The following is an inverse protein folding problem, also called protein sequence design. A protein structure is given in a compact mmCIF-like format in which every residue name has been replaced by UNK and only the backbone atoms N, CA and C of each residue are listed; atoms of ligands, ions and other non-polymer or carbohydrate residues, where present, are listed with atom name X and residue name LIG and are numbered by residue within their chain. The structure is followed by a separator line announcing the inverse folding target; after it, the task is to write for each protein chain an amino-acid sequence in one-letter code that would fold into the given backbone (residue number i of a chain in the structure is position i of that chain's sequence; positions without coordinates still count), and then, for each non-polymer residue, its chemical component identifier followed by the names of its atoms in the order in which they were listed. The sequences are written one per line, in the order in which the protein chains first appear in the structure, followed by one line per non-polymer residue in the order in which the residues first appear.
data_IF_375597979327
#
_entry.id   IF_375597979327
#
_cell.length_a   1.000
_cell.length_b   1.000
_cell.length_c   1.000
_cell.angle_alpha   90.00
_cell.angle_beta   90.00
_cell.angle_gamma   90.00
#
_symmetry.space_group_name_H-M   'P 1'
#
loop_
_entity.id
_entity.type
_entity.pdbx_description
1 polymer ?
#
# COMPACT_ATOMS: atom_id res chain seq x y z
N UNK A 1 -9.43 21.04 -10.75
CA UNK A 1 -8.89 21.96 -9.24
C UNK A 1 -9.67 20.81 -8.31
N UNK A 2 -8.53 19.59 -7.99
CA UNK A 2 -8.72 18.89 -6.73
C UNK A 2 -9.08 19.60 -5.49
N UNK A 3 -10.41 19.27 -4.98
CA UNK A 3 -10.77 20.09 -3.35
C UNK A 3 -9.68 19.29 -2.43
N UNK A 4 -9.01 19.33 -1.95
CA UNK A 4 -8.07 18.87 -1.01
C UNK A 4 -9.05 18.76 0.51
N UNK A 5 -9.76 19.51 0.63
CA UNK A 5 -10.32 19.39 1.68
C UNK A 5 -11.28 18.34 1.93
N UNK A 6 -12.00 17.74 0.69
CA UNK A 6 -12.33 16.48 0.76
C UNK A 6 -11.58 15.01 0.86
N UNK A 7 -10.74 15.13 0.78
CA UNK A 7 -9.74 14.30 0.90
C UNK A 7 -9.37 13.97 2.62
N UNK A 8 -10.46 12.83 3.19
CA UNK A 8 -10.04 12.16 4.67
C UNK A 8 -8.93 12.06 4.37
N UNK A 9 -7.73 12.60 4.66
CA UNK A 9 -6.14 11.87 4.95
C UNK A 9 -6.27 11.14 6.04
N UNK A 10 -6.49 10.10 6.45
CA UNK A 10 -5.88 9.71 7.63
C UNK A 10 -4.38 9.08 7.57
N UNK A 11 -4.20 8.89 8.88
CA UNK A 11 -2.49 8.64 8.67
C UNK A 11 -2.38 7.07 8.55
N UNK A 12 -1.57 6.75 7.62
CA UNK A 12 -0.83 4.74 7.67
C UNK A 12 0.12 4.72 8.96
N UNK A 13 -0.06 3.60 9.04
CA UNK A 13 1.05 3.08 10.04
C UNK A 13 2.18 2.63 9.30
N UNK A 14 3.12 2.65 8.99
CA UNK A 14 4.42 1.91 7.86
C UNK A 14 4.17 -0.16 8.48
N UNK A 15 4.36 -0.48 7.55
CA UNK A 15 4.25 -2.02 7.45
C UNK A 15 2.82 -2.77 7.47
N UNK A 16 2.41 -3.58 7.58
CA UNK A 16 1.37 -4.40 8.09
C UNK A 16 1.45 -5.08 8.69
N UNK A 17 0.14 -5.11 9.43
CA UNK A 17 0.06 -6.29 11.25
C UNK A 17 -0.14 -7.37 10.66
N UNK A 18 -0.16 -8.27 11.18
CA UNK A 18 -0.21 -9.89 11.38
C UNK A 18 -1.42 -10.60 10.68
N UNK A 19 -1.40 -11.22 9.61
CA UNK A 19 -2.53 -11.21 8.40
C UNK A 19 -2.95 -9.96 7.74
N UNK A 20 -2.79 -8.84 7.95
CA UNK A 20 -2.75 -7.64 6.97
C UNK A 20 -1.47 -7.65 5.49
N UNK A 21 -2.34 -7.07 4.62
CA UNK A 21 -1.61 -7.05 3.50
C UNK A 21 -2.14 -5.95 2.79
N UNK A 22 -1.27 -5.40 2.51
CA UNK A 22 -1.29 -3.88 2.13
C UNK A 22 -0.42 -3.33 1.16
N UNK A 23 -1.26 -3.29 -0.63
CA UNK A 23 -0.65 -2.75 -1.47
C UNK A 23 -0.62 -1.76 -1.83
N UNK A 24 -0.05 -0.73 -1.90
CA UNK A 24 0.17 0.82 -2.15
C UNK A 24 1.22 1.35 -2.80
N UNK A 25 0.80 2.51 -2.96
CA UNK A 25 1.90 3.75 -4.20
C UNK A 25 2.15 4.78 -3.36
N UNK A 26 3.26 4.70 -3.35
CA UNK A 26 4.18 6.06 -2.39
C UNK A 26 3.94 7.35 -3.52
N UNK A 27 3.23 8.09 -4.30
CA UNK A 27 3.16 9.53 -4.97
C UNK A 27 4.33 10.06 -4.46
N UNK A 28 5.09 10.21 -3.62
CA UNK A 28 6.06 11.13 -3.11
C UNK A 28 6.84 11.09 -3.96
N UNK A 29 7.25 9.36 -4.56
CA UNK A 29 7.99 9.07 -5.06
C UNK A 29 7.92 8.91 -6.64
N UNK A 30 6.90 9.17 -6.88
CA UNK A 30 6.38 9.50 -8.88
C UNK A 30 7.24 10.61 -9.47
N UNK A 31 6.86 10.80 -10.16
CA UNK A 31 7.62 12.43 -11.28
C UNK A 31 6.11 13.14 -11.09
N UNK A 32 5.02 12.63 -11.51
CA UNK A 32 4.21 13.23 -11.78
C UNK A 32 2.74 12.11 -10.71
N UNK A 33 2.18 12.56 -9.09
CA UNK A 33 1.59 12.31 -8.57
C UNK A 33 0.22 12.08 -9.14
N UNK A 34 -0.19 13.14 -10.19
CA UNK A 34 -1.74 13.39 -10.21
C UNK A 34 -1.97 12.27 -11.49
N UNK A 35 -0.69 12.46 -12.38
CA UNK A 35 -1.22 10.99 -13.34
C UNK A 35 -1.24 10.32 -12.92
N UNK A 36 -0.10 9.61 -12.02
CA UNK A 36 0.35 8.61 -11.48
C UNK A 36 -1.74 8.00 -10.65
N UNK A 37 -2.16 8.99 -9.92
CA UNK A 37 -3.32 8.80 -9.31
C UNK A 37 -4.35 8.36 -10.52
N UNK A 38 -4.47 9.31 -11.39
CA UNK A 38 -4.91 8.89 -12.54
C UNK A 38 -5.37 7.42 -13.74
N UNK A 39 -3.88 7.01 -13.49
CA UNK A 39 -3.46 6.26 -14.20
C UNK A 39 -4.21 5.01 -13.15
N UNK A 40 -3.96 4.73 -11.76
CA UNK A 40 -4.51 3.60 -10.92
C UNK A 40 -5.86 4.00 -11.17
N UNK A 41 -6.73 5.08 -10.89
CA UNK A 41 -7.93 4.66 -11.36
C UNK A 41 -8.50 4.24 -12.69
N UNK A 42 -7.62 4.53 -13.75
CA UNK A 42 -7.63 3.84 -14.91
C UNK A 42 -7.83 2.08 -14.91
N UNK A 43 -7.01 1.84 -14.06
CA UNK A 43 -6.83 0.64 -13.67
C UNK A 43 -7.89 0.36 -13.04
N UNK A 44 -8.85 0.61 -12.55
CA UNK A 44 -9.94 0.19 -11.63
C UNK A 44 -9.50 0.02 -10.22
N UNK A 45 -8.34 0.92 -10.08
CA UNK A 45 -8.47 1.39 -8.59
C UNK A 45 -9.62 2.17 -8.26
N UNK A 46 -9.59 2.00 -6.83
CA UNK A 46 -10.58 3.00 -6.12
C UNK A 46 -9.22 3.90 -4.76
N UNK A 47 -8.04 4.41 -5.31
CA UNK A 47 -7.05 4.76 -4.43
C UNK A 47 -7.46 5.47 -3.48
N UNK A 48 -7.30 5.16 -1.76
CA UNK A 48 -6.98 5.82 -0.79
C UNK A 48 -6.32 6.71 -0.02
N UNK A 49 -6.19 8.33 -0.05
CA UNK A 49 -5.11 8.77 0.07
C UNK A 49 -5.01 8.55 1.36
N UNK A 50 -3.88 8.37 1.91
CA UNK A 50 -3.16 8.65 3.46
C UNK A 50 -2.00 9.24 3.41
N UNK A 51 -1.48 9.63 4.86
CA UNK A 51 -0.33 10.01 4.43
C UNK A 51 0.80 9.27 5.91
N UNK A 52 1.82 9.18 5.28
CA UNK A 52 2.88 8.24 5.96
C UNK A 52 4.04 9.14 6.06
N UNK A 53 4.67 8.79 8.12
CA UNK A 53 5.81 9.43 7.73
C UNK A 53 6.87 8.90 8.14
N UNK A 54 7.99 8.10 7.09
CA UNK A 54 8.59 7.51 7.21
C UNK A 54 10.22 8.86 7.58
N UNK A 55 11.08 7.50 7.74
CA UNK A 55 12.51 8.35 8.06
C UNK A 55 12.81 9.89 7.03
N UNK A 56 12.47 9.38 5.90
CA UNK A 56 12.59 10.38 4.54
C UNK A 56 12.15 11.81 4.83
N UNK A 57 10.94 11.70 5.46
CA UNK A 57 9.86 12.67 5.81
C UNK A 57 8.76 12.44 5.69
N UNK A 58 7.83 12.62 5.25
CA UNK A 58 6.26 12.93 4.95
C UNK A 58 5.85 12.72 3.54
N UNK A 59 5.23 11.40 2.99
CA UNK A 59 5.02 10.77 1.90
C UNK A 59 3.02 10.78 1.68
N UNK A 60 2.75 11.03 0.94
CA UNK A 60 1.21 10.82 0.14
C UNK A 60 1.65 9.43 -0.38
N UNK A 61 0.47 8.80 0.10
CA UNK A 61 0.28 6.93 0.04
C UNK A 61 -1.22 6.98 -1.06
N UNK A 62 -1.01 6.69 -1.98
CA UNK A 62 -2.47 5.73 -2.82
C UNK A 62 -2.27 4.27 -2.02
N UNK A 63 -2.94 4.33 -0.96
CA UNK A 63 -3.13 2.62 -0.90
C UNK A 63 -4.57 2.37 -1.48
N UNK A 64 -4.03 0.99 -2.63
CA UNK A 64 -4.67 -0.02 -3.26
C UNK A 64 -5.66 -1.22 -2.52
N UNK A 65 -5.07 -1.78 -1.92
CA UNK A 65 -5.83 -2.83 -1.45
C UNK A 65 -5.31 -2.67 0.18
N UNK A 66 -5.71 -2.89 1.27
CA UNK A 66 -5.83 -3.12 2.44
C UNK A 66 -6.78 -4.19 3.30
N UNK A 67 -5.88 -5.30 3.41
CA UNK A 67 -6.73 -6.73 3.74
C UNK A 67 -6.44 -7.33 4.50
N UNK A 68 -7.26 -7.62 5.80
CA UNK A 68 -7.30 -8.34 7.00
C UNK A 68 -7.46 -10.00 6.69
N UNK A 69 -6.87 -10.57 6.60
CA UNK A 69 -6.87 -12.33 6.84
C UNK A 69 -6.80 -12.87 8.03
N UNK A 70 -6.87 -14.13 8.76
CA UNK A 70 -6.69 -14.81 9.68
C UNK A 70 -5.29 -14.74 10.07
N UNK A 71 -5.03 -13.80 11.07
CA UNK A 71 -3.50 -13.40 11.51
C UNK A 71 -3.15 -14.75 12.35
N UNK A 72 -3.21 -15.69 12.72
CA UNK A 72 -2.91 -17.01 12.98
C UNK A 72 -2.37 -18.31 11.71
N UNK A 73 -3.04 -17.60 10.17
CA UNK A 73 -2.53 -18.35 9.62
C UNK A 73 -1.80 -17.36 8.34
N UNK A 74 -0.47 -18.35 7.52
CA UNK A 74 0.13 -17.77 6.79
C UNK A 74 -0.72 -17.65 5.68
N UNK A 75 -0.39 -16.34 5.27
CA UNK A 75 -0.90 -16.06 3.64
C UNK A 75 -0.33 -16.49 1.92
N UNK A 76 -0.57 -16.58 1.26
CA UNK A 76 0.27 -16.92 0.27
C UNK A 76 1.31 -15.71 0.15
N UNK A 77 2.45 -16.62 -0.20
CA UNK A 77 3.61 -15.35 -0.69
C UNK A 77 3.42 -14.85 -2.16
N UNK A 78 2.37 -15.66 -3.35
CA UNK A 78 2.07 -15.49 -4.41
C UNK A 78 1.01 -14.22 -4.58
N UNK A 79 0.45 -14.67 -3.38
CA UNK A 79 -1.00 -13.47 -2.99
C UNK A 79 -0.16 -11.87 -3.64
N UNK A 80 -1.17 -11.24 -4.75
CA UNK A 80 -0.80 -9.92 -5.39
C UNK A 80 0.34 -9.90 -5.89
N UNK A 81 1.40 -11.03 -6.19
CA UNK A 81 2.43 -11.05 -7.12
C UNK A 81 2.62 -10.10 -8.46
N UNK A 82 1.23 -11.39 -9.11
CA UNK A 82 1.14 -10.09 -10.41
C UNK A 82 0.67 -8.76 -10.32
N UNK A 83 -0.05 -8.29 -9.85
CA UNK A 83 -0.46 -7.40 -9.12
C UNK A 83 0.52 -6.41 -9.05
N UNK A 84 1.43 -6.65 -8.04
CA UNK A 84 2.27 -5.75 -7.91
C UNK A 84 3.19 -5.77 -9.06
N UNK A 85 3.62 -6.75 -9.81
CA UNK A 85 4.56 -6.96 -10.84
C UNK A 85 4.16 -5.60 -11.62
N UNK A 86 2.73 -6.00 -12.12
CA UNK A 86 2.27 -5.22 -13.28
C UNK A 86 2.27 -3.56 -12.95
N UNK A 87 1.68 -3.37 -10.99
CA UNK A 87 2.53 -1.86 -11.35
C UNK A 87 3.66 -1.45 -10.90
N UNK A 88 4.74 -2.27 -10.69
CA UNK A 88 6.17 -1.68 -10.70
C UNK A 88 6.05 -1.27 -12.30
N UNK A 89 5.70 -2.55 -13.54
CA UNK A 89 6.47 -1.96 -14.58
C UNK A 89 5.33 -1.34 -15.13
N UNK A 90 4.56 -0.30 -15.03
CA UNK A 90 4.21 0.60 -15.36
C UNK A 90 3.81 2.35 -14.67
N UNK A 91 4.70 2.09 -13.24
CA UNK A 91 4.91 3.69 -12.52
C UNK A 91 6.61 3.59 -12.12
N UNK A 92 6.84 2.71 -11.08
CA UNK A 92 8.13 2.82 -10.66
C UNK A 92 8.22 1.56 -9.53
N UNK A 93 9.08 0.36 -9.53
CA UNK A 93 9.70 -0.13 -8.74
C UNK A 93 9.89 0.84 -7.40
N UNK A 94 10.80 1.65 -7.18
CA UNK A 94 10.36 2.49 -5.72
C UNK A 94 9.35 3.39 -5.49
N UNK A 95 8.21 3.69 -5.82
CA UNK A 95 7.03 3.37 -5.49
C UNK A 95 6.03 2.59 -4.90
N UNK A 96 5.98 1.46 -5.78
CA UNK A 96 4.51 0.91 -5.62
C UNK A 96 5.64 -0.23 -4.25
N UNK A 97 5.11 -0.59 -3.15
CA UNK A 97 4.87 -1.40 -2.17
C UNK A 97 3.92 -2.55 -1.93
N UNK A 98 3.96 -3.44 -1.57
CA UNK A 98 3.58 -4.81 -1.14
C UNK A 98 3.85 -5.00 0.51
N UNK A 99 3.29 -4.39 1.08
CA UNK A 99 3.59 -5.22 2.70
C UNK A 99 2.83 -6.29 3.44
N UNK A 100 3.12 -7.18 3.96
CA UNK A 100 2.69 -8.95 3.96
C UNK A 100 2.89 -8.72 5.70
N UNK A 101 2.18 -8.68 6.15
CA UNK A 101 2.05 -8.95 8.03
C UNK A 101 2.17 -10.53 8.60
N UNK A 102 3.33 -10.87 8.61
CA UNK A 102 3.71 -12.38 9.32
C UNK A 102 2.85 -12.59 10.53
N UNK A 103 2.52 -13.69 10.38
CA UNK A 103 1.51 -14.81 11.60
C UNK A 103 2.11 -14.55 12.80
N UNK A 104 1.32 -14.40 13.42
CA UNK A 104 1.89 -13.64 15.07
C UNK A 104 2.87 -15.51 15.59
N UNK A 105 4.22 -15.39 15.55
CA UNK A 105 4.44 -16.85 15.99
C UNK A 105 3.78 -17.01 17.13
N UNK A 106 2.90 -17.91 17.67
CA UNK A 106 2.60 -18.61 19.04
C UNK A 106 4.52 -18.87 19.73
N UNK A 107 4.59 -18.48 20.75
CA UNK A 107 5.62 -18.88 21.49
C UNK A 107 5.33 -20.12 21.61
N UNK A 108 6.46 -20.94 21.39
CA UNK A 108 6.38 -22.93 21.68
C UNK A 108 6.62 -22.84 22.88
N UNK A 109 6.03 -23.28 23.89
CA UNK A 109 6.21 -23.31 25.65
C UNK A 109 7.00 -24.87 25.18
N UNK A 110 8.03 -24.66 25.56
CA UNK A 110 8.82 -25.66 26.27
C UNK A 110 8.94 -25.93 26.79
#
# INVERSE_FOLDING_TARGET
MINLESIQTSKLSIGAKAGQIVLLVDLTQTPNPIETLDLLKSMGYEPQLKFCVFATGLHIIAVLKDEQFDPSLPIDDEYLMSEWTALIEQINQNAVRLWRGHPKSHPVLV
#
